data_IF_036005266826
#
_entry.id   IF_036005266826
#
_cell.length_a   1.000
_cell.length_b   1.000
_cell.length_c   1.000
_cell.angle_alpha   90.00
_cell.angle_beta   90.00
_cell.angle_gamma   90.00
#
_symmetry.space_group_name_H-M   'P 1'
#
loop_
_entity.id
_entity.type
_entity.pdbx_description
1 polymer ?
#
# COMPACT_ATOMS: atom_id res chain seq x y z
N UNK A 1 -1.96 -63.24 -31.88
CA UNK A 1 -2.90 -61.92 -31.47
C UNK A 1 -2.69 -61.65 -29.92
N UNK A 2 -1.61 -60.66 -29.75
CA UNK A 2 -1.22 -60.23 -28.40
C UNK A 2 -2.75 -59.03 -28.11
N UNK A 3 -3.39 -59.01 -27.12
CA UNK A 3 -4.14 -57.02 -27.23
C UNK A 3 -3.33 -56.66 -26.20
N UNK A 4 -3.05 -55.78 -26.52
CA UNK A 4 -2.43 -54.72 -25.55
C UNK A 4 -3.44 -53.51 -25.22
N UNK A 5 -3.95 -53.53 -23.73
CA UNK A 5 -4.83 -52.32 -23.01
C UNK A 5 -3.79 -51.24 -22.79
N UNK A 6 -4.10 -50.27 -23.48
CA UNK A 6 -3.22 -49.27 -22.74
C UNK A 6 -4.47 -48.67 -21.79
N UNK A 7 -3.75 -48.48 -20.54
CA UNK A 7 -4.49 -47.48 -19.51
C UNK A 7 -4.31 -46.13 -19.92
N UNK A 8 -4.97 -45.41 -20.06
CA UNK A 8 -4.97 -43.97 -19.97
C UNK A 8 -5.43 -42.98 -18.62
N UNK A 9 -4.35 -43.17 -17.83
CA UNK A 9 -4.25 -41.92 -16.99
C UNK A 9 -4.56 -40.97 -17.01
N UNK A 10 -6.00 -40.94 -16.87
CA UNK A 10 -6.42 -39.13 -16.75
C UNK A 10 -5.98 -38.36 -15.38
N UNK A 11 -5.10 -37.76 -15.19
CA UNK A 11 -4.29 -36.81 -14.46
C UNK A 11 -5.58 -35.90 -14.09
N UNK A 12 -6.24 -36.21 -13.23
CA UNK A 12 -7.12 -34.85 -12.51
C UNK A 12 -5.99 -33.65 -11.92
N UNK A 13 -5.96 -32.76 -12.54
CA UNK A 13 -5.27 -31.43 -11.56
C UNK A 13 -5.98 -31.00 -11.23
N UNK A 14 -6.13 -31.40 -9.57
CA UNK A 14 -6.44 -30.24 -8.55
C UNK A 14 -5.61 -29.02 -8.80
N UNK A 15 -6.74 -28.25 -9.35
CA UNK A 15 -6.11 -26.72 -9.41
C UNK A 15 -6.31 -26.15 -8.10
N UNK A 16 -5.28 -26.29 -7.32
CA UNK A 16 -5.35 -24.96 -6.27
C UNK A 16 -5.98 -24.18 -6.64
N UNK A 17 -6.94 -23.25 -5.49
CA UNK A 17 -7.72 -22.23 -5.53
C UNK A 17 -6.35 -21.17 -6.21
N UNK A 18 -6.62 -20.49 -7.07
CA UNK A 18 -5.18 -19.81 -7.72
C UNK A 18 -5.16 -19.02 -6.38
N UNK A 19 -3.55 -18.63 -5.91
CA UNK A 19 -3.36 -17.57 -5.09
C UNK A 19 -3.33 -15.92 -5.76
N UNK A 20 -4.60 -15.69 -5.75
CA UNK A 20 -4.99 -14.36 -6.09
C UNK A 20 -3.84 -13.62 -6.27
N UNK A 21 -3.43 -13.31 -7.52
CA UNK A 21 -2.05 -12.70 -7.44
C UNK A 21 -2.70 -11.32 -6.45
N UNK A 22 -1.49 -10.99 -5.32
CA UNK A 22 -1.98 -10.18 -4.66
C UNK A 22 -1.70 -8.42 -4.97
N UNK A 23 -2.34 -7.92 -5.17
CA UNK A 23 -2.97 -7.07 -5.66
C UNK A 23 -2.02 -5.63 -4.87
N UNK A 24 -0.54 -5.57 -5.77
CA UNK A 24 0.07 -4.27 -5.10
C UNK A 24 -0.77 -3.21 -5.28
N UNK A 25 -0.24 -2.76 -3.76
CA UNK A 25 -0.93 -1.22 -4.00
C UNK A 25 0.00 -0.41 -5.07
N UNK A 26 -0.60 0.93 -5.36
CA UNK A 26 -0.40 1.73 -6.90
C UNK A 26 0.18 2.83 -6.45
N UNK A 27 1.36 3.47 -6.50
CA UNK A 27 1.85 4.92 -5.78
C UNK A 27 3.10 4.69 -7.02
N UNK A 28 3.03 6.00 -6.98
CA UNK A 28 4.46 6.40 -7.47
C UNK A 28 5.17 7.36 -6.42
N UNK A 29 6.07 7.56 -6.26
CA UNK A 29 7.17 8.57 -5.53
C UNK A 29 7.75 9.78 -6.71
N UNK A 30 7.48 11.21 -5.97
CA UNK A 30 7.65 12.33 -6.70
C UNK A 30 9.25 12.29 -6.41
N UNK A 31 10.66 11.94 -6.64
CA UNK A 31 11.57 11.51 -5.93
C UNK A 31 12.14 12.69 -6.25
N UNK A 32 11.98 14.03 -6.97
CA UNK A 32 12.50 15.64 -6.99
C UNK A 32 12.63 16.23 -6.06
N UNK A 33 11.03 16.04 -5.17
CA UNK A 33 10.67 16.47 -3.81
C UNK A 33 11.26 16.03 -2.72
N UNK A 34 12.24 15.66 -2.73
CA UNK A 34 13.00 14.31 -1.06
C UNK A 34 14.39 14.71 -1.56
N UNK A 35 14.84 14.59 -0.33
CA UNK A 35 16.11 14.32 -0.69
C UNK A 35 17.41 13.10 -0.34
N UNK A 36 15.97 12.13 -0.70
CA UNK A 36 16.94 10.93 -0.84
C UNK A 36 16.20 10.09 -2.20
N UNK A 37 17.12 8.70 -2.58
CA UNK A 37 16.92 8.46 -3.80
C UNK A 37 15.45 7.70 -3.97
N UNK A 38 14.72 7.52 -4.86
CA UNK A 38 13.74 6.94 -4.84
C UNK A 38 13.33 5.46 -4.52
N UNK A 39 14.45 4.59 -5.43
CA UNK A 39 14.98 3.46 -4.97
C UNK A 39 14.88 2.73 -3.53
N UNK A 40 15.45 3.61 -2.50
CA UNK A 40 15.92 3.61 -1.29
C UNK A 40 14.65 3.78 -0.46
N UNK A 41 13.42 4.97 -0.79
CA UNK A 41 12.30 5.45 -0.54
C UNK A 41 11.52 4.14 -0.53
N UNK A 42 11.26 3.95 -2.05
CA UNK A 42 10.56 3.08 -2.19
C UNK A 42 10.49 1.69 -1.46
N UNK A 43 11.73 1.07 -1.33
CA UNK A 43 12.50 0.01 -0.35
C UNK A 43 11.31 0.06 0.64
N UNK A 44 11.43 0.96 1.48
CA UNK A 44 11.09 1.37 2.96
C UNK A 44 9.58 1.03 2.64
N UNK A 45 8.90 2.07 1.92
CA UNK A 45 7.96 2.10 1.75
C UNK A 45 6.85 0.66 1.15
N UNK A 46 7.66 -0.09 0.47
CA UNK A 46 6.79 -1.46 0.37
C UNK A 46 6.83 -2.17 1.42
N UNK A 47 8.66 -2.18 2.59
CA UNK A 47 8.38 -3.09 3.30
C UNK A 47 7.38 -2.55 4.60
N UNK A 48 7.17 -1.50 5.02
CA UNK A 48 6.38 -0.89 5.94
C UNK A 48 4.63 -1.10 5.50
N UNK A 49 4.65 -0.91 4.36
CA UNK A 49 2.89 -1.11 3.80
C UNK A 49 2.66 -3.02 3.92
N UNK A 50 3.56 -3.40 3.68
CA UNK A 50 3.66 -5.11 3.32
C UNK A 50 2.33 -5.74 4.52
N UNK A 51 3.19 -5.24 5.53
CA UNK A 51 2.15 -6.10 7.19
C UNK A 51 0.62 -5.46 7.06
N UNK A 52 0.49 -3.78 6.71
CA UNK A 52 -0.81 -3.64 6.57
C UNK A 52 -2.13 -4.51 5.43
N UNK A 53 -1.08 -4.50 4.28
CA UNK A 53 -1.70 -4.64 3.19
C UNK A 53 -2.23 -5.98 2.98
N UNK A 54 -1.48 -6.73 3.18
CA UNK A 54 -1.85 -8.23 3.65
C UNK A 54 -3.06 -8.82 3.95
N UNK A 55 -3.32 -7.57 4.91
CA UNK A 55 -4.91 -8.18 5.53
C UNK A 55 -6.50 -7.50 4.45
N UNK A 56 -5.78 -6.67 3.20
CA UNK A 56 -6.74 -6.27 2.38
C UNK A 56 -7.09 -6.90 1.05
N UNK A 57 -7.48 -8.51 1.34
CA UNK A 57 -7.59 -9.17 -0.03
C UNK A 57 -8.60 -8.32 -1.18
N UNK A 58 -8.11 -8.25 -1.96
CA UNK A 58 -9.48 -8.14 -3.12
C UNK A 58 -9.83 -6.36 -2.78
N UNK A 59 -9.35 -5.88 -1.71
CA UNK A 59 -9.29 -4.04 -1.35
C UNK A 59 -9.09 -3.28 -2.87
N UNK A 60 -9.91 -2.46 -3.20
CA UNK A 60 -9.04 -1.60 -3.73
C UNK A 60 -8.89 -0.21 -3.32
N UNK A 61 -7.65 0.46 -3.79
CA UNK A 61 -7.15 1.67 -3.56
C UNK A 61 -6.93 2.88 -4.99
N UNK A 62 -7.16 3.58 -4.81
CA UNK A 62 -6.69 4.40 -6.12
C UNK A 62 -5.33 4.61 -6.31
N UNK A 63 -4.63 4.85 -7.43
CA UNK A 63 -3.45 5.24 -7.48
C UNK A 63 -3.01 6.38 -6.53
N UNK A 64 -1.79 6.36 -5.99
CA UNK A 64 -1.22 7.37 -4.74
C UNK A 64 0.02 7.80 -5.49
N UNK A 65 -0.11 9.31 -5.15
CA UNK A 65 1.60 9.96 -5.45
C UNK A 65 1.79 10.16 -4.11
N UNK A 66 3.24 9.89 -3.66
CA UNK A 66 3.88 10.07 -2.42
C UNK A 66 4.89 11.49 -2.81
N UNK A 67 4.84 12.46 -2.07
CA UNK A 67 5.42 13.20 -2.40
C UNK A 67 6.12 14.24 -1.02
N UNK A 68 7.11 15.37 -0.48
CA UNK A 68 7.26 15.58 0.39
C UNK A 68 6.47 17.27 0.44
N UNK A 69 6.51 17.17 2.10
CA UNK A 69 6.20 17.99 2.99
C UNK A 69 6.95 18.81 3.61
N UNK A 70 6.47 19.97 3.97
CA UNK A 70 7.07 20.78 5.59
C UNK A 70 6.72 21.53 6.56
N UNK A 71 5.42 20.61 6.51
CA UNK A 71 4.93 21.21 7.53
C UNK A 71 3.62 19.54 7.90
N UNK A 72 4.59 18.76 8.11
CA UNK A 72 3.75 17.45 8.64
C UNK A 72 3.05 16.72 7.74
N UNK A 73 3.36 15.49 7.87
CA UNK A 73 2.74 14.82 7.02
C UNK A 73 1.07 14.88 7.25
N UNK A 74 0.77 14.86 5.76
CA UNK A 74 -0.87 14.53 4.99
C UNK A 74 -1.33 13.42 4.17
N UNK A 75 -2.16 12.76 4.25
CA UNK A 75 -3.53 13.03 3.03
C UNK A 75 -4.30 13.48 2.57
N UNK A 76 -3.62 14.16 1.52
CA UNK A 76 -5.00 15.05 0.83
C UNK A 76 -6.00 14.60 0.90
N UNK A 77 -7.41 15.24 0.59
CA UNK A 77 -8.66 14.86 0.31
C UNK A 77 -8.75 14.87 -1.31
N UNK A 78 -8.10 16.11 -1.66
CA UNK A 78 -8.79 16.30 -2.65
C UNK A 78 -7.62 15.29 -3.65
N UNK A 79 -8.19 15.01 -4.96
CA UNK A 79 -7.23 13.86 -5.26
C UNK A 79 -6.78 15.07 -6.80
N UNK A 80 -5.42 14.79 -7.23
CA UNK A 80 -4.56 15.49 -8.02
C UNK A 80 -5.35 15.71 -9.39
N UNK A 81 -4.69 16.31 -10.31
CA UNK A 81 -5.35 16.17 -11.83
C UNK A 81 -5.09 14.98 -12.89
N UNK A 82 -4.45 14.00 -12.08
CA UNK A 82 -4.31 12.62 -12.65
C UNK A 82 -5.33 11.68 -11.63
N UNK A 83 -5.92 12.13 -11.11
CA UNK A 83 -7.00 11.55 -10.12
C UNK A 83 -6.28 10.49 -9.10
N UNK A 84 -4.75 10.86 -8.90
CA UNK A 84 -4.15 10.40 -7.76
C UNK A 84 -4.79 10.86 -6.22
N UNK A 85 -4.56 9.95 -4.85
CA UNK A 85 -4.06 10.49 -3.89
C UNK A 85 -2.56 10.76 -3.79
N UNK A 86 -3.06 11.71 -2.88
CA UNK A 86 -2.11 13.00 -2.90
C UNK A 86 -1.37 12.68 -1.12
N UNK A 87 -0.59 11.86 -1.06
CA UNK A 87 -0.03 11.76 0.04
C UNK A 87 1.46 12.48 0.66
N UNK A 88 1.47 13.04 1.70
CA UNK A 88 2.73 14.28 1.66
C UNK A 88 3.12 13.57 2.75
N UNK A 89 4.91 13.48 2.82
CA UNK A 89 5.52 12.80 4.10
C UNK A 89 6.26 14.03 4.27
N UNK A 90 6.58 14.06 5.60
CA UNK A 90 8.16 15.18 6.12
C UNK A 90 8.73 14.74 6.43
N UNK A 91 9.50 14.12 6.02
CA UNK A 91 11.08 12.93 5.83
C UNK A 91 12.44 14.04 5.46
N UNK A 92 13.38 13.69 5.84
CA UNK A 92 14.62 14.57 5.88
C UNK A 92 15.72 13.69 5.56
N UNK A 93 16.30 13.71 4.26
CA UNK A 93 17.26 12.70 3.49
C UNK A 93 16.79 11.36 4.02
N UNK A 94 18.23 10.51 4.68
CA UNK A 94 17.75 8.91 4.76
C UNK A 94 17.51 8.58 5.85
N UNK A 95 16.67 9.56 6.72
CA UNK A 95 15.61 9.17 8.45
C UNK A 95 14.83 8.33 8.02
N UNK A 96 15.16 7.31 7.87
CA UNK A 96 14.10 5.84 6.95
C UNK A 96 13.20 5.85 8.15
N UNK A 97 13.19 5.89 9.67
CA UNK A 97 12.44 6.15 10.73
C UNK A 97 11.23 7.25 10.52
N UNK A 98 11.50 7.78 9.87
CA UNK A 98 10.09 9.20 9.00
C UNK A 98 9.95 8.41 8.16
N UNK A 99 10.41 8.08 7.16
CA UNK A 99 9.37 7.47 5.80
C UNK A 99 8.40 6.41 6.25
N UNK A 100 8.91 5.27 7.61
CA UNK A 100 8.38 4.00 7.93
C UNK A 100 7.33 4.55 8.61
N UNK A 101 7.37 4.99 9.90
CA UNK A 101 6.38 5.91 10.77
C UNK A 101 5.29 6.54 9.58
N UNK A 102 5.66 7.67 9.17
CA UNK A 102 4.76 8.84 8.46
C UNK A 102 4.08 8.08 7.37
N UNK A 103 4.66 7.10 6.87
CA UNK A 103 3.91 6.24 5.65
C UNK A 103 3.19 5.83 5.79
N UNK A 104 3.04 4.66 7.14
CA UNK A 104 2.55 3.84 7.62
C UNK A 104 1.02 4.38 8.06
N UNK A 105 1.35 5.37 8.98
CA UNK A 105 0.05 6.64 9.54
C UNK A 105 -0.65 6.83 8.31
N UNK A 106 0.10 6.90 6.99
CA UNK A 106 -1.32 7.82 6.47
C UNK A 106 -1.29 6.89 5.39
N UNK A 107 -0.56 5.89 5.19
CA UNK A 107 -1.72 4.71 4.61
C UNK A 107 -2.95 4.29 5.34
N UNK A 108 -2.60 4.01 6.79
CA UNK A 108 -3.85 3.85 7.27
C UNK A 108 -5.49 4.98 7.28
N UNK A 109 -4.85 6.42 7.09
CA UNK A 109 -5.79 6.88 7.03
C UNK A 109 -6.87 6.55 4.80
N UNK A 110 -5.75 5.86 4.47
CA UNK A 110 -6.22 5.71 3.24
C UNK A 110 -7.26 4.31 3.29
N UNK A 111 -6.66 3.26 4.19
CA UNK A 111 -7.04 2.28 4.48
C UNK A 111 -8.98 2.27 5.56
N UNK A 112 -8.41 3.36 6.35
CA UNK A 112 -9.37 3.91 6.92
C UNK A 112 -10.72 4.40 5.93
N UNK A 113 -10.35 4.70 4.77
CA UNK A 113 -11.41 5.40 3.68
C UNK A 113 -11.76 6.64 4.05
N UNK A 114 -10.48 8.28 4.29
CA UNK A 114 -10.56 8.80 4.55
C UNK A 114 -11.12 9.68 4.03
N UNK A 115 -12.13 10.78 4.70
CA UNK A 115 -13.23 11.73 3.54
C UNK A 115 -12.86 12.94 4.71
N UNK A 116 -13.37 14.35 3.68
CA UNK A 116 -13.73 15.26 4.08
C UNK A 116 -15.00 15.77 4.84
N UNK A 117 -15.40 14.66 6.17
CA UNK A 117 -16.31 14.63 6.85
C UNK A 117 -16.40 14.90 8.36
N UNK A 118 -17.62 14.27 9.25
CA UNK A 118 -17.32 14.25 10.63
C UNK A 118 -15.76 14.03 11.33
N UNK A 119 -16.18 14.53 12.21
CA UNK A 119 -14.63 14.32 13.22
C UNK A 119 -14.97 12.69 14.61
N UNK A 120 -16.15 12.79 14.01
CA UNK A 120 -17.18 12.03 15.66
C UNK A 120 -16.00 10.94 15.93
N UNK A 121 -15.55 10.01 14.94
CA UNK A 121 -14.59 8.94 15.31
C UNK A 121 -13.06 9.40 14.75
N UNK A 122 -13.00 10.55 14.46
CA UNK A 122 -11.54 10.83 14.19
C UNK A 122 -10.60 10.20 15.12
N UNK A 123 -10.85 10.58 16.26
CA UNK A 123 -10.13 9.78 17.73
C UNK A 123 -9.87 8.55 17.80
N UNK A 124 -10.61 7.79 17.15
CA UNK A 124 -9.93 6.37 17.12
C UNK A 124 -9.35 5.95 15.55
N UNK A 125 -10.04 7.07 14.18
CA UNK A 125 -8.99 6.52 13.19
C UNK A 125 -7.75 6.82 13.33
N UNK A 126 -7.15 8.01 13.87
CA UNK A 126 -5.77 8.64 14.61
C UNK A 126 -5.33 7.18 15.27
N UNK A 127 -6.06 7.03 16.22
CA UNK A 127 -5.52 5.55 17.20
C UNK A 127 -5.03 4.24 16.85
N UNK A 128 -5.83 4.10 15.54
CA UNK A 128 -5.46 3.17 14.51
C UNK A 128 -3.97 3.84 13.59
N UNK A 129 -3.97 5.06 12.94
CA UNK A 129 -3.21 5.35 12.51
C UNK A 129 -1.76 5.13 13.20
N UNK A 130 -1.31 5.85 14.84
CA UNK A 130 -0.53 5.75 15.11
C UNK A 130 -0.33 4.26 15.49
N UNK A 131 -0.82 3.47 15.88
CA UNK A 131 -0.81 1.83 15.60
C UNK A 131 -0.37 0.87 14.54
N UNK A 132 -0.66 1.57 13.42
CA UNK A 132 -0.12 1.25 12.29
C UNK A 132 1.45 1.85 12.18
N UNK A 133 1.93 2.60 12.67
CA UNK A 133 2.99 3.15 12.27
C UNK A 133 4.54 2.63 13.37
N UNK A 134 4.12 1.49 14.34
CA UNK A 134 4.54 0.95 15.07
C UNK A 134 5.32 -0.80 14.41
#
# INVERSE_FOLDING_TARGET
MRALFSILLLTFSLSLPGQAEESKLRYRIEAKTFESGEADIRKVLEYTARPLWKNFPGYKVEPMVITKSNSGPIVIFQRNARQEIVVKLDTHKTYWSQYAYQWAHELCHVLCGFREDGRENKWFEETLCELSSL
#
